data_IF_468099527939
#
_entry.id   IF_468099527939
#
_cell.length_a   1.000
_cell.length_b   1.000
_cell.length_c   1.000
_cell.angle_alpha   90.00
_cell.angle_beta   90.00
_cell.angle_gamma   90.00
#
_symmetry.space_group_name_H-M   'P 1'
#
loop_
_entity.id
_entity.type
_entity.pdbx_description
1 polymer ?
#
# COMPACT_ATOMS: atom_id res chain seq x y z
N UNK A 1 -6.71 -7.78 0.38
CA UNK A 1 -5.62 -7.53 0.55
C UNK A 1 -5.81 -6.89 1.86
N UNK A 2 -4.80 -7.58 2.60
CA UNK A 2 -4.30 -7.09 4.11
C UNK A 2 -3.01 -6.85 4.36
N UNK A 3 -2.53 -5.48 4.51
CA UNK A 3 -1.06 -5.08 5.19
C UNK A 3 -1.33 -3.43 5.69
N UNK A 4 0.03 -2.74 5.88
CA UNK A 4 -0.24 -1.73 6.52
C UNK A 4 0.16 -0.64 4.80
N UNK A 5 -0.42 -0.47 3.98
CA UNK A 5 -0.76 0.29 3.10
C UNK A 5 -0.77 1.77 2.76
N UNK A 6 -1.67 1.62 3.71
CA UNK A 6 -3.16 3.61 4.02
C UNK A 6 -2.45 3.85 5.25
N UNK A 7 -1.40 5.17 5.34
CA UNK A 7 -0.93 5.74 6.28
C UNK A 7 0.11 5.07 6.93
N UNK A 8 1.09 3.61 6.31
CA UNK A 8 1.48 2.73 7.41
C UNK A 8 0.56 1.75 8.70
N UNK A 9 -0.68 2.25 8.63
CA UNK A 9 -1.51 1.30 9.38
C UNK A 9 -2.08 0.40 9.06
N UNK A 10 -2.46 -0.92 9.84
CA UNK A 10 -3.45 -1.90 9.68
C UNK A 10 -4.16 -2.03 8.62
N UNK A 11 -4.33 -2.12 7.13
CA UNK A 11 -6.00 -2.02 6.51
C UNK A 11 -6.29 -2.91 5.54
N UNK A 12 -7.50 -3.07 5.29
CA UNK A 12 -7.67 -3.46 3.53
C UNK A 12 -7.76 -2.87 2.62
N UNK A 13 -7.89 -3.58 1.68
CA UNK A 13 -8.04 -2.64 0.54
C UNK A 13 -8.75 -3.76 -0.62
N UNK A 14 -9.82 -3.56 -0.71
CA UNK A 14 -10.73 -4.25 -1.26
C UNK A 14 -10.12 -5.21 -3.04
N UNK A 15 -10.57 -6.45 -3.03
CA UNK A 15 -9.35 -7.21 -4.01
C UNK A 15 -9.52 -6.43 -5.78
N UNK A 16 -10.81 -5.71 -5.95
CA UNK A 16 -10.69 -4.87 -7.16
C UNK A 16 -10.33 -4.19 -7.22
N UNK A 17 -9.44 -3.34 -6.39
CA UNK A 17 -8.76 -2.14 -5.88
C UNK A 17 -7.09 -2.37 -6.18
N UNK A 18 -7.00 -3.42 -5.61
CA UNK A 18 -5.18 -4.15 -5.83
C UNK A 18 -5.04 -3.89 -6.95
N UNK A 19 -5.02 -4.27 -8.03
CA UNK A 19 -4.15 -3.88 -9.44
C UNK A 19 -4.23 -2.02 -9.90
N UNK A 20 -5.30 -1.61 -8.99
CA UNK A 20 -4.74 0.00 -9.66
C UNK A 20 -3.77 0.35 -8.20
N UNK A 21 -3.59 -0.40 -6.84
CA UNK A 21 -3.32 0.21 -6.26
C UNK A 21 -1.32 -0.56 -6.58
N UNK A 22 -1.41 -1.60 -7.34
CA UNK A 22 -0.02 -2.16 -7.48
C UNK A 22 0.47 -1.11 -8.88
N UNK A 23 -0.77 -1.03 -9.71
CA UNK A 23 -0.09 0.21 -10.45
C UNK A 23 0.47 1.01 -10.39
N UNK A 24 0.30 2.18 -9.51
CA UNK A 24 0.84 3.19 -9.06
C UNK A 24 2.02 3.18 -7.67
N UNK A 25 2.10 1.63 -7.22
CA UNK A 25 2.81 1.66 -5.93
C UNK A 25 3.78 0.33 -5.69
N UNK A 26 3.60 -0.27 -7.04
CA UNK A 26 4.72 -1.13 -7.34
C UNK A 26 6.25 -0.52 -7.84
N UNK A 27 7.18 -0.54 -7.48
CA UNK A 27 8.76 -0.26 -7.82
C UNK A 27 8.92 -0.84 -9.02
N UNK A 28 8.72 -0.76 -10.53
CA UNK A 28 9.91 -1.68 -11.14
C UNK A 28 11.20 -2.18 -11.03
N UNK A 29 11.54 -3.08 -11.23
CA UNK A 29 12.91 -3.65 -11.23
C UNK A 29 12.96 -4.50 -9.68
N UNK A 30 11.82 -5.09 -8.76
CA UNK A 30 11.58 -5.28 -7.87
C UNK A 30 12.45 -5.05 -6.69
N UNK A 31 12.56 -5.60 -5.46
CA UNK A 31 13.16 -5.39 -3.83
C UNK A 31 14.46 -5.00 -4.11
N UNK A 32 15.50 -5.86 -4.78
CA UNK A 32 17.08 -5.90 -4.93
C UNK A 32 17.28 -4.23 -5.99
N UNK A 33 17.13 -4.02 -6.55
CA UNK A 33 16.87 -2.24 -6.92
C UNK A 33 16.45 -1.61 -6.20
N UNK A 34 15.12 -1.81 -5.14
CA UNK A 34 15.16 -0.55 -3.95
C UNK A 34 16.55 -0.56 -3.11
N UNK A 35 16.87 -1.98 -2.77
CA UNK A 35 17.95 -1.89 -2.08
C UNK A 35 19.02 -1.60 -2.65
N UNK A 36 19.50 -1.58 -3.75
CA UNK A 36 20.69 -0.86 -4.22
C UNK A 36 20.59 0.54 -4.03
N UNK A 37 19.44 1.54 -4.59
CA UNK A 37 18.72 2.88 -4.53
C UNK A 37 18.79 3.21 -2.92
N UNK A 38 19.45 2.22 -1.86
CA UNK A 38 18.84 2.65 -0.41
C UNK A 38 17.47 2.78 -0.36
N UNK A 39 16.84 2.37 -0.86
CA UNK A 39 15.12 2.51 -0.53
C UNK A 39 14.18 1.48 -0.27
N UNK A 40 15.41 0.07 0.69
CA UNK A 40 15.27 -0.95 1.24
C UNK A 40 15.88 -1.02 2.53
N UNK A 41 15.79 -1.04 3.33
CA UNK A 41 16.74 -1.87 4.76
C UNK A 41 17.05 -2.98 4.52
N UNK A 42 18.41 -3.46 5.01
CA UNK A 42 19.17 -4.95 4.84
C UNK A 42 18.12 -5.95 5.70
N UNK A 43 17.71 -5.77 6.80
CA UNK A 43 16.68 -6.78 7.41
C UNK A 43 15.33 -6.49 6.48
N UNK A 44 14.85 -5.55 5.64
CA UNK A 44 14.45 -6.28 4.72
C UNK A 44 14.46 -6.64 3.53
N UNK A 45 15.51 -6.47 2.87
CA UNK A 45 16.49 -7.32 2.16
C UNK A 45 16.25 -9.11 2.64
N UNK A 46 17.18 -8.73 3.47
CA UNK A 46 17.04 -10.51 3.92
C UNK A 46 15.77 -11.61 4.01
N UNK A 47 14.95 -10.66 4.39
CA UNK A 47 13.62 -11.23 4.64
C UNK A 47 13.16 -11.28 3.05
N UNK A 48 13.10 -10.94 2.14
CA UNK A 48 13.00 -10.82 0.45
C UNK A 48 13.88 -12.02 -0.18
N UNK A 49 15.10 -12.06 0.49
CA UNK A 49 15.67 -12.61 0.02
C UNK A 49 15.17 -14.42 0.75
N UNK A 50 14.97 -14.59 1.48
CA UNK A 50 14.21 -15.71 2.36
C UNK A 50 12.94 -16.13 1.59
N UNK A 51 12.18 -15.26 1.46
CA UNK A 51 10.84 -15.63 1.00
C UNK A 51 11.02 -15.98 -0.86
N UNK A 52 11.54 -15.11 -1.05
CA UNK A 52 11.66 -15.25 -3.01
C UNK A 52 12.62 -16.85 -2.75
N UNK A 53 13.38 -17.49 -1.71
CA UNK A 53 13.84 -18.60 -2.18
C UNK A 53 13.19 -19.93 -1.45
N UNK A 54 12.57 -19.62 -0.43
CA UNK A 54 12.13 -20.76 0.66
C UNK A 54 10.19 -20.75 0.00
N UNK A 55 9.75 -19.84 -0.72
CA UNK A 55 8.25 -19.24 -0.49
C UNK A 55 7.77 -19.02 0.68
N UNK A 56 6.52 -19.19 0.94
CA UNK A 56 5.88 -18.38 2.33
C UNK A 56 6.36 -19.13 3.86
N UNK A 57 6.86 -18.30 4.76
CA UNK A 57 7.42 -18.53 5.86
C UNK A 57 7.12 -17.93 7.02
N UNK A 58 6.97 -18.76 8.12
CA UNK A 58 6.20 -18.39 9.31
C UNK A 58 7.74 -16.98 9.70
N UNK A 59 7.00 -16.16 10.83
CA UNK A 59 7.35 -14.97 11.19
C UNK A 59 9.01 -15.50 12.13
N UNK A 60 9.25 -16.75 12.74
CA UNK A 60 10.30 -17.28 13.33
C UNK A 60 11.17 -17.69 12.46
N UNK A 61 10.66 -18.51 11.31
CA UNK A 61 11.52 -19.09 10.21
C UNK A 61 12.60 -17.60 9.58
N UNK A 62 11.60 -16.61 9.26
CA UNK A 62 12.30 -15.02 8.64
C UNK A 62 13.63 -14.85 9.71
N UNK A 63 12.96 -14.36 10.79
CA UNK A 63 13.66 -14.26 12.17
C UNK A 63 15.04 -14.68 11.89
N UNK A 64 14.87 -16.11 12.00
CA UNK A 64 16.43 -17.38 12.21
C UNK A 64 17.12 -16.87 10.74
N UNK A 65 16.37 -17.06 9.79
CA UNK A 65 17.19 -17.20 8.09
C UNK A 65 18.17 -15.75 7.78
N UNK A 66 16.91 -14.60 8.66
CA UNK A 66 17.78 -13.45 8.38
C UNK A 66 18.68 -12.98 9.31
N UNK A 67 18.69 -13.45 10.58
CA UNK A 67 19.49 -13.59 11.52
C UNK A 67 19.28 -11.84 12.43
N UNK A 68 17.84 -12.52 12.72
CA UNK A 68 17.03 -11.34 13.65
C UNK A 68 16.19 -12.10 14.56
N UNK A 69 16.94 -13.07 14.82
CA UNK A 69 15.87 -13.96 16.19
C UNK A 69 16.21 -13.62 17.24
N UNK A 70 17.62 -12.60 17.93
CA UNK A 70 17.55 -12.10 19.18
C UNK A 70 16.47 -11.07 19.91
N UNK A 71 16.33 -11.17 20.55
CA UNK A 71 15.37 -10.18 21.41
C UNK A 71 15.76 -8.93 20.90
N UNK A 72 16.64 -8.15 20.98
CA UNK A 72 17.09 -6.66 20.76
C UNK A 72 16.78 -6.48 19.23
N UNK A 73 16.53 -7.21 18.48
CA UNK A 73 16.27 -7.36 16.77
C UNK A 73 15.13 -6.98 16.42
N UNK A 74 14.83 -6.98 17.65
CA UNK A 74 12.75 -7.53 17.86
C UNK A 74 12.47 -6.33 16.68
N UNK A 75 12.54 -4.56 16.76
CA UNK A 75 12.18 -3.36 16.74
C UNK A 75 12.57 -3.00 15.63
N UNK A 76 13.44 -3.60 15.26
CA UNK A 76 14.13 -3.86 13.87
C UNK A 76 13.36 -4.36 12.48
N UNK A 77 13.68 -5.86 13.09
CA UNK A 77 12.23 -6.70 12.19
C UNK A 77 10.90 -6.10 12.05
N UNK A 78 10.60 -6.02 12.89
CA UNK A 78 9.32 -5.04 12.70
C UNK A 78 8.89 -4.28 12.10
N UNK A 79 10.08 -3.26 11.67
CA UNK A 79 10.03 -1.95 11.07
C UNK A 79 10.34 -2.69 9.65
N UNK A 80 11.20 -3.32 9.52
CA UNK A 80 11.56 -4.35 8.11
C UNK A 80 10.17 -5.08 7.23
N UNK A 81 9.53 -5.15 8.58
CA UNK A 81 8.09 -6.10 7.99
C UNK A 81 7.24 -5.12 7.62
N UNK A 82 7.08 -3.62 8.51
CA UNK A 82 6.19 -2.61 7.84
C UNK A 82 6.69 -2.06 6.69
N UNK A 83 7.87 -1.81 6.37
CA UNK A 83 8.53 -1.55 5.16
C UNK A 83 8.19 -1.96 4.10
N UNK A 84 8.16 -3.81 4.01
CA UNK A 84 8.07 -4.74 2.86
C UNK A 84 6.13 -4.58 2.80
N UNK A 85 5.84 -4.43 3.72
CA UNK A 85 3.90 -4.09 3.30
C UNK A 85 3.91 -3.09 2.84
N UNK A 86 4.43 -1.81 3.14
CA UNK A 86 4.26 -0.21 3.09
C UNK A 86 4.47 -0.42 1.33
N UNK A 87 5.53 -1.20 1.24
CA UNK A 87 5.88 -1.27 -0.61
C UNK A 87 5.28 -1.80 -1.82
N UNK A 88 4.69 -3.19 -0.53
CA UNK A 88 3.62 -4.29 -1.48
C UNK A 88 4.34 -5.23 -1.52
N UNK A 89 5.80 -5.44 -1.25
CA UNK A 89 6.65 -6.86 -1.13
C UNK A 89 6.53 -7.82 -0.57
N UNK A 90 6.16 -7.93 0.71
CA UNK A 90 5.58 -8.77 1.20
C UNK A 90 4.27 -8.88 2.10
N UNK A 91 3.52 -9.90 2.68
CA UNK A 91 2.18 -9.66 3.17
C UNK A 91 1.66 -11.06 3.91
N UNK A 92 1.54 -10.65 5.38
CA UNK A 92 0.92 -11.80 5.91
C UNK A 92 -0.40 -12.53 5.02
N UNK A 93 -0.22 -14.23 4.92
CA UNK A 93 -1.32 -14.75 4.17
C UNK A 93 -1.88 -15.89 5.27
N UNK A 94 -1.25 -16.31 6.36
CA UNK A 94 -2.28 -16.89 7.45
C UNK A 94 -1.52 -16.58 8.93
N UNK A 95 -2.48 -17.05 9.77
CA UNK A 95 -2.12 -17.11 11.13
C UNK A 95 -2.52 -18.23 11.50
N UNK A 96 -1.45 -18.87 12.22
CA UNK A 96 -1.45 -20.38 12.47
C UNK A 96 -1.68 -20.21 14.05
N UNK A 97 -1.82 -21.06 14.75
CA UNK A 97 -2.69 -20.83 16.31
C UNK A 97 -2.36 -22.07 16.95
N UNK A 98 -1.41 -22.11 18.09
CA UNK A 98 -0.33 -23.48 18.26
C UNK A 98 0.89 -24.04 18.39
N UNK A 99 1.97 -23.68 18.26
CA UNK A 99 2.10 -21.89 18.65
C UNK A 99 1.54 -20.84 18.11
N UNK A 100 1.05 -19.58 18.57
CA UNK A 100 0.82 -18.51 17.76
C UNK A 100 2.21 -17.58 16.10
N UNK A 101 1.36 -17.94 15.22
CA UNK A 101 3.05 -17.47 14.41
C UNK A 101 1.99 -17.25 13.00
N UNK A 102 2.76 -15.91 12.13
CA UNK A 102 2.14 -15.35 10.68
C UNK A 102 3.14 -15.90 10.12
N UNK A 103 2.03 -16.14 8.72
CA UNK A 103 2.83 -16.49 7.79
C UNK A 103 2.94 -15.78 6.81
N UNK A 104 3.99 -15.61 5.85
CA UNK A 104 4.14 -14.55 5.18
C UNK A 104 5.02 -14.57 3.68
N UNK A 105 4.14 -13.78 3.01
CA UNK A 105 4.82 -14.86 1.46
C UNK A 105 4.80 -13.09 0.52
N UNK A 106 5.34 -13.09 -0.83
CA UNK A 106 5.77 -12.44 -1.49
C UNK A 106 4.51 -12.08 -1.98
N UNK A 107 4.40 -9.93 -2.38
CA UNK A 107 3.18 -9.98 -3.08
C UNK A 107 2.74 -10.87 -4.51
N UNK A 108 4.30 -11.09 -5.35
CA UNK A 108 4.63 -11.35 -6.46
C UNK A 108 4.12 -12.61 -6.86
N UNK A 109 4.02 -13.97 -5.37
CA UNK A 109 3.54 -15.03 -5.81
C UNK A 109 2.06 -14.84 -5.23
N UNK A 110 1.60 -14.34 -4.15
CA UNK A 110 0.51 -14.41 -3.86
C UNK A 110 -0.66 -14.11 -4.66
N UNK A 111 0.13 -12.52 -5.32
CA UNK A 111 -0.92 -11.51 -6.77
C UNK A 111 -0.81 -11.67 -7.58
N UNK A 112 -0.23 -12.86 -8.65
CA UNK A 112 0.81 -12.42 -9.54
C UNK A 112 -0.17 -12.15 -10.96
N UNK A 113 -1.64 -12.68 -9.88
CA UNK A 113 -2.71 -12.17 -11.32
C UNK A 113 -3.01 -10.62 -11.40
N UNK A 114 -2.96 -9.93 -10.14
CA UNK A 114 -3.32 -8.74 -9.74
C UNK A 114 -2.11 -8.02 -10.66
N UNK A 115 -1.00 -8.60 -10.33
CA UNK A 115 0.15 -7.73 -10.77
C UNK A 115 0.13 -7.86 -12.52
N UNK A 116 -0.41 -8.70 -13.11
CA UNK A 116 -0.42 -8.88 -14.59
C UNK A 116 -1.67 -7.77 -14.80
N UNK A 117 -2.41 -7.81 -14.55
CA UNK A 117 -3.93 -7.09 -14.31
C UNK A 117 -3.18 -5.52 -14.55
N UNK A 118 -2.67 -5.07 -13.12
CA UNK A 118 -2.06 -3.83 -12.85
C UNK A 118 -0.82 -3.57 -14.00
N UNK A 119 -0.44 -4.36 -14.87
CA UNK A 119 0.61 -3.90 -15.79
C UNK A 119 -0.25 -3.10 -17.22
N UNK A 120 -1.76 -3.95 -17.39
CA UNK A 120 -2.58 -3.04 -18.41
C UNK A 120 -3.31 -1.87 -18.03
N UNK A 121 -3.34 -1.49 -16.82
CA UNK A 121 -3.78 -0.32 -16.39
C UNK A 121 -2.87 0.75 -16.92
N UNK A 122 -3.49 1.89 -17.15
CA UNK A 122 -3.63 3.34 -17.25
C UNK A 122 -2.71 4.30 -16.06
N UNK A 123 -1.66 4.21 -15.80
CA UNK A 123 -1.90 5.11 -14.44
C UNK A 123 -2.84 5.84 -13.47
N UNK A 124 -3.40 6.97 -14.81
CA UNK A 124 -4.59 7.59 -14.47
C UNK A 124 -5.57 7.02 -14.47
N UNK A 125 -6.18 6.57 -14.93
CA UNK A 125 -7.40 5.53 -14.74
C UNK A 125 -7.50 4.24 -13.18
N UNK A 126 -5.86 4.19 -13.26
CA UNK A 126 -5.85 3.44 -11.59
C UNK A 126 -6.05 4.58 -10.24
N UNK A 127 -5.34 5.53 -10.81
CA UNK A 127 -5.78 6.69 -9.88
C UNK A 127 -7.31 7.34 -9.92
N UNK A 128 -7.90 7.66 -10.68
CA UNK A 128 -9.16 8.31 -10.72
C UNK A 128 -10.24 6.99 -10.15
N UNK A 129 -9.54 5.53 -10.51
CA UNK A 129 -10.18 4.63 -9.48
C UNK A 129 -10.38 4.40 -8.25
N UNK A 130 -9.68 4.52 -7.62
CA UNK A 130 -8.95 4.72 -6.47
C UNK A 130 -9.20 5.90 -5.22
N UNK A 131 -9.28 6.97 -6.10
CA UNK A 131 -10.01 8.01 -5.64
C UNK A 131 -11.40 8.42 -5.10
N UNK A 132 -11.62 7.80 -6.49
CA UNK A 132 -13.53 8.05 -6.66
C UNK A 132 -13.70 7.06 -5.62
N UNK A 133 -13.33 5.77 -5.44
CA UNK A 133 -13.78 4.81 -4.60
C UNK A 133 -13.52 5.58 -2.75
N UNK A 134 -12.34 6.82 -2.78
CA UNK A 134 -11.87 7.03 -1.38
C UNK A 134 -13.45 7.76 -1.06
N UNK A 135 -13.89 8.92 -2.02
CA UNK A 135 -14.85 9.69 -2.09
C UNK A 135 -16.03 8.98 -1.70
N UNK A 136 -16.30 8.23 -2.29
CA UNK A 136 -17.64 7.19 -2.07
C UNK A 136 -17.64 6.83 -0.68
N UNK A 137 -16.37 6.48 -0.08
CA UNK A 137 -17.06 5.96 1.27
C UNK A 137 -16.54 6.84 2.24
N UNK A 138 -15.66 7.41 2.17
CA UNK A 138 -15.19 8.67 3.07
C UNK A 138 -15.98 10.06 3.29
N UNK A 139 -16.83 10.00 2.12
CA UNK A 139 -17.50 11.56 1.49
C UNK A 139 -16.74 12.80 1.47
N UNK A 140 -15.72 12.81 2.22
CA UNK A 140 -15.09 14.22 1.98
C UNK A 140 -13.33 14.02 1.93
N UNK A 141 -12.35 14.87 1.78
CA UNK A 141 -11.14 14.92 2.13
C UNK A 141 -10.26 16.00 1.43
N UNK A 142 -9.50 16.30 2.48
CA UNK A 142 -8.29 17.58 1.80
C UNK A 142 -7.40 16.88 0.36
N UNK A 143 -7.23 16.93 -0.59
CA UNK A 143 -6.31 16.38 -1.55
C UNK A 143 -4.99 15.91 -1.15
N UNK A 144 -4.35 16.48 -0.44
CA UNK A 144 -2.96 16.56 -0.14
C UNK A 144 -3.28 15.09 1.31
N UNK A 145 -4.17 15.34 1.77
CA UNK A 145 -4.42 14.52 3.09
C UNK A 145 -5.20 13.06 2.29
N UNK A 146 -5.13 12.79 1.36
CA UNK A 146 -5.99 12.01 0.31
C UNK A 146 -4.34 11.21 -0.10
N UNK A 147 -4.08 11.87 -0.70
CA UNK A 147 -2.57 11.75 -1.41
C UNK A 147 -1.51 11.16 -1.08
N UNK A 148 -1.52 11.35 0.96
CA UNK A 148 -0.43 11.07 1.78
C UNK A 148 -1.06 9.72 2.05
N UNK A 149 -2.28 9.52 2.77
CA UNK A 149 -3.19 8.45 2.73
C UNK A 149 -3.06 7.40 2.11
N UNK A 150 -3.76 7.50 0.63
CA UNK A 150 -3.42 6.61 -0.55
C UNK A 150 -2.00 6.29 -0.81
N UNK A 151 -1.09 6.78 -0.06
CA UNK A 151 0.43 6.75 -0.50
C UNK A 151 0.26 6.76 -2.43
N UNK A 152 -0.05 7.85 -2.85
CA UNK A 152 -0.29 8.42 -4.21
C UNK A 152 0.07 9.80 -4.32
N UNK A 153 1.21 10.08 -5.64
CA UNK A 153 1.58 11.05 -6.03
C UNK A 153 0.47 12.31 -5.98
N UNK A 154 0.76 13.45 -5.74
CA UNK A 154 -0.61 14.92 -5.81
C UNK A 154 -0.67 14.89 -6.41
N UNK A 155 0.11 14.60 -7.62
CA UNK A 155 -0.99 15.54 -8.84
C UNK A 155 -1.64 14.54 -9.52
N UNK A 156 -1.19 13.15 -9.55
CA UNK A 156 -2.57 12.04 -10.04
C UNK A 156 -3.64 12.33 -8.53
N UNK A 157 -3.41 12.45 -7.84
CA UNK A 157 -5.21 12.99 -6.86
C UNK A 157 -5.90 14.11 -7.20
N UNK A 158 -4.92 14.73 -7.61
CA UNK A 158 -5.65 16.45 -8.13
C UNK A 158 -6.00 16.26 -9.73
N UNK A 159 -5.44 15.47 -10.60
CA UNK A 159 -6.16 15.41 -11.86
C UNK A 159 -7.73 13.87 -12.13
N UNK A 160 -7.41 12.85 -10.92
CA UNK A 160 -8.59 12.50 -10.80
C UNK A 160 -9.51 13.13 -10.19
N UNK A 161 -9.20 14.21 -9.23
CA UNK A 161 -10.17 14.92 -8.44
C UNK A 161 -10.78 15.72 -9.66
N UNK A 162 -9.66 16.70 -10.26
CA UNK A 162 -10.46 17.06 -11.22
C UNK A 162 -11.56 16.92 -12.21
N UNK A 163 -11.35 15.47 -12.66
CA UNK A 163 -11.93 14.97 -13.71
C UNK A 163 -13.27 14.18 -13.18
N UNK A 164 -13.25 14.17 -11.73
CA UNK A 164 -14.71 13.46 -10.64
C UNK A 164 -15.27 14.94 -10.69
N UNK A 165 -14.81 15.87 -10.32
CA UNK A 165 -15.75 17.18 -10.74
C UNK A 165 -16.17 17.68 -11.88
N UNK A 166 -15.38 17.72 -12.91
CA UNK A 166 -16.16 17.03 -14.14
C UNK A 166 -17.50 16.29 -14.79
N UNK A 167 -16.99 15.39 -14.03
CA UNK A 167 -18.66 14.13 -13.80
C UNK A 167 -19.77 14.57 -12.75
N UNK A 168 -19.32 15.47 -12.13
CA UNK A 168 -20.44 15.52 -11.26
C UNK A 168 -20.44 14.54 -9.75
N UNK A 169 -19.61 14.01 -9.77
CA UNK A 169 -19.26 12.95 -8.64
C UNK A 169 -19.07 13.73 -6.77
N UNK A 170 -18.24 14.88 -7.43
CA UNK A 170 -16.99 15.55 -6.24
C UNK A 170 -17.44 17.27 -6.43
N UNK A 171 -17.34 17.76 -5.59
CA UNK A 171 -17.39 19.20 -5.76
C UNK A 171 -16.42 19.87 -4.79
N UNK A 172 -15.38 20.67 -5.35
CA UNK A 172 -14.25 21.19 -4.95
C UNK A 172 -14.11 22.18 -4.62
N UNK A 173 -13.09 22.87 -3.25
CA UNK A 173 -13.00 24.46 -3.59
C UNK A 173 -13.70 24.54 -2.06
N UNK A 174 -14.06 23.41 -1.74
CA UNK A 174 -15.45 23.96 -0.38
C UNK A 174 -14.54 24.51 0.88
N UNK A 175 -14.69 25.85 1.27
CA UNK A 175 -14.07 26.67 2.25
C UNK A 175 -15.03 25.87 3.78
N UNK A 176 -14.08 25.59 5.02
CA UNK A 176 -15.12 25.09 6.00
C UNK A 176 -14.39 25.86 7.03
N UNK A 177 -15.60 27.09 8.58
CA UNK A 177 -15.12 27.71 8.55
C UNK A 177 -13.80 27.60 9.43
N UNK A 178 -13.81 26.41 9.91
CA UNK A 178 -12.93 26.13 10.91
C UNK A 178 -11.14 25.57 10.35
N UNK A 179 -11.07 25.15 9.01
CA UNK A 179 -10.36 24.81 8.56
C UNK A 179 -9.18 26.11 7.64
N UNK A 180 -8.50 25.41 7.25
CA UNK A 180 -7.49 26.57 7.00
C UNK A 180 -7.67 26.27 5.15
N UNK A 181 -7.48 24.66 4.88
CA UNK A 181 -7.90 24.15 3.87
C UNK A 181 -9.17 24.11 2.96
N UNK A 182 -8.89 23.93 2.12
CA UNK A 182 -10.38 23.67 0.95
C UNK A 182 -10.56 21.82 1.06
N UNK A 183 -11.69 21.38 1.12
CA UNK A 183 -12.17 20.32 1.31
C UNK A 183 -12.39 19.99 -0.29
N UNK A 184 -12.62 18.98 -0.68
CA UNK A 184 -13.17 18.21 -1.85
C UNK A 184 -14.54 17.15 -1.07
N UNK A 185 -15.84 17.13 -1.18
CA UNK A 185 -16.83 16.86 -0.89
C UNK A 185 -17.79 15.79 -2.39
N UNK A 186 -17.91 14.75 -1.46
CA UNK A 186 -18.61 13.97 -2.53
C UNK A 186 -19.88 14.64 -3.02
N UNK A 187 -20.06 14.77 -3.77
CA UNK A 187 -21.55 16.06 -4.24
C UNK A 187 -22.53 15.80 -3.94
N UNK A 188 -23.20 14.55 -3.30
CA UNK A 188 -24.32 14.54 -2.61
C UNK A 188 -24.40 15.45 -1.42
N UNK A 189 -23.42 15.50 -0.72
CA UNK A 189 -22.80 16.52 0.36
C UNK A 189 -22.15 17.72 0.42
N UNK A 190 -22.17 18.27 -0.88
CA UNK A 190 -21.87 19.95 -0.88
C UNK A 190 -23.18 20.53 -1.41
#
# INVERSE_FOLDING_TARGET
YYGKVLGGRPSFIALDLLPCFLRLRLTSGGYQKLYQHGMLSYCAKLVMDTLTRRGPSETKALKLTAGFAQPKMRVEFDRAMKELQEKFLALKVEERYDPFTYVWDTVEHRWAEAMRAARSLRPQHAAYVIVRRYYEIAGYGNERAVARLLGLAPDMVATAARKLETEWIVQRGIRVAQYRETLTLLAKFA
#
